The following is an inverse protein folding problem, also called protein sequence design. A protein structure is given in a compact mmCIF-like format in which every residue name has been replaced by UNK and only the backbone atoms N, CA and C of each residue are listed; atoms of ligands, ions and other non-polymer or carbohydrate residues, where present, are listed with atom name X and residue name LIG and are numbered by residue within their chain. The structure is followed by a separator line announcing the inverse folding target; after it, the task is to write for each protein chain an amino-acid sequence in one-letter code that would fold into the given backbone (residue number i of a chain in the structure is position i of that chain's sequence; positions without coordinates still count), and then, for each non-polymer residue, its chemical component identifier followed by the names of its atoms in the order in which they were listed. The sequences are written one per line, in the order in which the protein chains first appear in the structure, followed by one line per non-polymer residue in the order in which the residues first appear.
data_IF_552099315567
#
_entry.id   IF_552099315567
#
_cell.length_a   1.000
_cell.length_b   1.000
_cell.length_c   1.000
_cell.angle_alpha   90.00
_cell.angle_beta   90.00
_cell.angle_gamma   90.00
#
_symmetry.space_group_name_H-M   'P 1'
#
loop_
_entity.id
_entity.type
_entity.pdbx_description
1 polymer ?
#
# COMPACT_ATOMS: atom_id res chain seq x y z
N UNK A 1 3.44 68.63 62.16
CA UNK A 1 3.65 67.35 63.36
C UNK A 1 2.96 66.37 63.17
N UNK A 2 1.44 66.35 63.42
CA UNK A 2 0.15 65.21 63.65
C UNK A 2 0.30 65.35 62.23
N UNK A 3 0.07 65.87 60.99
CA UNK A 3 0.11 65.94 59.71
C UNK A 3 0.94 64.50 59.00
N UNK A 4 2.15 64.86 59.18
CA UNK A 4 3.44 64.17 58.89
C UNK A 4 3.75 62.93 59.26
N UNK A 5 3.14 62.72 61.07
CA UNK A 5 3.12 61.20 61.41
C UNK A 5 2.27 60.46 60.67
N UNK A 6 1.00 61.43 60.24
CA UNK A 6 -0.48 60.26 59.14
C UNK A 6 0.54 60.00 58.13
N UNK A 7 0.97 60.94 57.26
CA UNK A 7 1.49 60.71 56.05
C UNK A 7 2.49 59.38 56.29
N UNK A 8 3.35 59.62 57.19
CA UNK A 8 4.30 58.88 57.23
C UNK A 8 3.61 57.01 57.48
N UNK A 9 2.96 57.19 58.46
CA UNK A 9 1.60 55.79 58.62
C UNK A 9 0.55 55.66 57.52
N UNK A 10 0.58 56.25 56.53
CA UNK A 10 -0.02 55.87 55.29
C UNK A 10 0.65 55.06 54.44
N UNK A 11 2.13 56.03 54.02
CA UNK A 11 2.99 55.68 53.11
C UNK A 11 3.57 54.31 53.71
N UNK A 12 4.10 54.05 54.65
CA UNK A 12 4.24 52.65 55.48
C UNK A 12 3.57 51.91 55.27
N UNK A 13 2.01 52.12 55.07
CA UNK A 13 0.88 50.74 54.59
C UNK A 13 0.94 50.69 53.30
N UNK A 14 1.08 51.75 52.36
CA UNK A 14 1.06 51.60 51.13
C UNK A 14 2.56 50.65 50.88
N UNK A 15 3.44 51.29 51.86
CA UNK A 15 4.63 50.43 50.80
C UNK A 15 4.33 48.61 51.44
N UNK A 16 3.78 48.32 52.61
CA UNK A 16 3.81 46.82 53.07
C UNK A 16 2.92 46.10 51.96
N UNK A 17 1.88 46.75 51.79
CA UNK A 17 0.82 46.30 50.78
C UNK A 17 1.84 46.01 49.69
N UNK A 18 2.14 46.92 49.03
CA UNK A 18 3.66 46.48 47.49
C UNK A 18 4.12 45.69 48.28
N UNK A 19 5.17 45.81 48.93
CA UNK A 19 5.41 44.81 49.03
C UNK A 19 5.36 42.81 49.16
N UNK A 20 4.12 43.28 49.82
CA UNK A 20 3.21 41.85 49.67
C UNK A 20 2.65 41.64 48.72
N UNK A 21 2.17 42.60 47.41
CA UNK A 21 1.48 42.30 46.48
C UNK A 21 2.93 41.86 45.29
N UNK A 22 4.07 42.57 45.41
CA UNK A 22 5.72 42.14 45.02
C UNK A 22 6.08 40.42 45.00
N UNK A 23 5.70 40.46 46.58
CA UNK A 23 6.48 38.91 46.83
C UNK A 23 5.06 37.74 46.03
N UNK A 24 3.69 38.06 46.25
CA UNK A 24 2.96 37.27 45.73
C UNK A 24 2.96 36.93 44.13
N UNK A 25 3.34 38.23 43.32
CA UNK A 25 3.35 37.81 42.08
C UNK A 25 4.80 37.25 41.87
N UNK A 26 5.72 37.38 42.60
CA UNK A 26 6.89 36.29 42.20
C UNK A 26 6.91 35.18 42.89
N UNK A 27 5.95 34.51 43.58
CA UNK A 27 5.73 32.77 43.61
C UNK A 27 4.39 32.77 42.69
N UNK A 28 4.03 34.02 42.36
CA UNK A 28 2.87 33.03 41.06
C UNK A 28 3.94 32.75 40.22
N UNK A 29 4.23 33.83 39.68
CA UNK A 29 5.79 33.60 38.03
C UNK A 29 6.29 32.34 38.17
N UNK A 30 7.13 31.83 39.64
CA UNK A 30 7.53 31.20 40.22
C UNK A 30 6.87 29.75 39.60
N UNK A 31 5.61 29.84 40.50
CA UNK A 31 4.50 28.58 40.24
C UNK A 31 4.12 28.54 39.06
N UNK A 32 3.96 29.22 37.88
CA UNK A 32 3.54 29.30 36.88
C UNK A 32 5.18 28.87 35.70
N UNK A 33 6.27 29.00 36.46
CA UNK A 33 7.16 28.39 35.81
C UNK A 33 7.23 27.08 35.80
N UNK A 34 6.99 26.47 37.46
CA UNK A 34 6.72 24.73 37.81
C UNK A 34 5.87 24.31 36.47
N UNK A 35 4.28 24.79 36.68
CA UNK A 35 3.90 24.25 35.77
C UNK A 35 4.05 23.79 34.61
N UNK A 36 4.34 25.30 34.35
CA UNK A 36 4.81 25.32 32.41
C UNK A 36 5.57 23.87 32.24
N UNK A 37 6.79 23.39 32.95
CA UNK A 37 7.34 22.02 32.97
C UNK A 37 6.87 20.96 33.19
N UNK A 38 5.85 20.92 33.93
CA UNK A 38 5.39 19.81 34.36
C UNK A 38 4.44 19.18 32.89
N UNK A 39 3.99 20.28 32.18
CA UNK A 39 3.41 19.93 31.19
C UNK A 39 3.98 19.32 30.03
N UNK A 40 4.88 18.92 30.01
CA UNK A 40 6.02 18.69 28.94
C UNK A 40 5.30 17.07 28.42
N UNK A 41 5.22 16.28 29.76
CA UNK A 41 5.19 15.08 29.27
C UNK A 41 4.04 14.55 29.90
N UNK A 42 2.80 14.56 29.17
CA UNK A 42 1.15 14.53 29.96
C UNK A 42 0.82 13.14 28.86
N UNK A 43 1.46 12.48 28.95
CA UNK A 43 0.75 10.71 28.11
C UNK A 43 0.41 10.23 28.76
N UNK A 44 -0.10 10.01 28.80
CA UNK A 44 -1.23 8.97 29.79
C UNK A 44 -1.61 7.39 29.16
N UNK A 45 -1.82 6.30 30.13
CA UNK A 45 -2.41 5.43 29.60
C UNK A 45 -3.80 5.50 29.71
N UNK A 46 -4.49 4.74 29.09
CA UNK A 46 -5.88 4.13 29.01
C UNK A 46 -6.23 3.99 30.46
N UNK A 47 -5.59 3.19 31.10
CA UNK A 47 -5.72 3.17 32.79
C UNK A 47 -6.37 4.44 33.68
N UNK A 48 -5.29 5.12 33.36
CA UNK A 48 -4.96 6.44 33.87
C UNK A 48 -5.94 7.51 33.20
N UNK A 49 -6.82 7.53 31.97
CA UNK A 49 -7.22 8.62 31.81
C UNK A 49 -9.10 7.86 32.09
N UNK A 50 -9.10 6.88 32.67
CA UNK A 50 -10.71 6.24 33.21
C UNK A 50 -10.30 6.49 34.39
N UNK A 51 -9.29 6.53 35.09
CA UNK A 51 -9.05 6.97 36.46
C UNK A 51 -9.49 8.30 36.49
N UNK A 52 -8.79 9.25 35.95
CA UNK A 52 -9.13 10.45 36.08
C UNK A 52 -10.36 10.77 35.80
N UNK A 53 -10.84 10.37 34.63
CA UNK A 53 -12.07 10.64 33.99
C UNK A 53 -13.51 11.06 34.84
N UNK A 54 -13.05 10.00 36.30
CA UNK A 54 -14.06 9.58 36.86
C UNK A 54 -14.18 10.66 38.50
N UNK A 55 -12.95 11.44 37.94
CA UNK A 55 -13.41 12.04 39.58
C UNK A 55 -14.06 14.05 38.79
N UNK A 56 -14.17 14.55 39.72
CA UNK A 56 -14.80 15.93 39.45
C UNK A 56 -13.69 16.59 39.43
N UNK A 57 -13.59 17.98 37.90
CA UNK A 57 -12.43 19.07 37.68
C UNK A 57 -11.76 19.46 39.13
N UNK A 58 -12.88 19.67 39.75
CA UNK A 58 -12.20 20.67 41.28
C UNK A 58 -11.38 19.89 42.09
N UNK A 59 -11.21 18.39 42.07
CA UNK A 59 -10.51 17.93 42.49
C UNK A 59 -9.07 17.23 41.37
N UNK A 60 -9.09 17.36 40.58
CA UNK A 60 -7.92 17.29 39.40
C UNK A 60 -6.91 18.09 39.86
N UNK A 61 -5.64 17.63 40.20
CA UNK A 61 -4.53 18.81 39.30
C UNK A 61 -4.65 19.23 38.25
N UNK A 62 -3.77 20.76 37.64
CA UNK A 62 -3.82 21.20 36.61
C UNK A 62 -3.35 19.92 35.45
N UNK A 63 -1.89 19.34 35.57
CA UNK A 63 -1.17 18.67 34.70
C UNK A 63 -2.06 17.43 34.73
N UNK A 64 -3.38 16.74 35.97
CA UNK A 64 -4.00 15.58 35.07
C UNK A 64 -5.19 16.24 34.28
N UNK A 65 -5.70 17.09 34.83
CA UNK A 65 -7.08 17.71 33.81
C UNK A 65 -6.26 17.70 32.66
N UNK A 66 -5.20 18.33 32.03
CA UNK A 66 -4.36 18.53 30.61
C UNK A 66 -3.82 17.32 30.42
N UNK A 67 -3.63 16.50 31.10
CA UNK A 67 -3.27 15.03 30.53
C UNK A 67 -4.60 14.75 29.89
N UNK A 68 -5.61 14.41 30.83
CA UNK A 68 -6.89 13.98 30.22
C UNK A 68 -7.49 14.57 29.03
N UNK A 69 -7.72 15.63 28.91
CA UNK A 69 -7.96 16.37 27.76
C UNK A 69 -7.07 15.95 26.61
N UNK A 70 -5.52 16.01 26.34
CA UNK A 70 -4.16 15.78 25.55
C UNK A 70 -4.59 14.56 25.57
N UNK A 71 -5.28 13.21 26.37
CA UNK A 71 -5.31 12.09 25.98
C UNK A 71 -6.83 11.95 24.57
N UNK A 72 -8.02 12.19 25.15
CA UNK A 72 -8.84 12.36 24.37
C UNK A 72 -9.14 13.36 23.00
N UNK A 73 -7.94 13.90 22.74
CA UNK A 73 -7.15 14.18 21.15
C UNK A 73 -6.67 13.90 20.47
N UNK A 74 -6.03 13.16 21.37
CA UNK A 74 -4.35 12.19 20.75
C UNK A 74 -4.48 11.02 20.78
N UNK A 75 -5.51 9.67 21.29
CA UNK A 75 -5.79 8.85 20.97
C UNK A 75 -6.52 8.32 19.66
N UNK A 76 -7.79 9.21 19.38
CA UNK A 76 -8.29 9.08 18.20
C UNK A 76 -7.03 9.35 17.09
N UNK A 77 -6.45 10.25 16.87
CA UNK A 77 -5.54 10.48 15.82
C UNK A 77 -4.66 8.96 16.07
N UNK A 78 -4.31 8.93 17.16
CA UNK A 78 -3.08 7.73 17.07
C UNK A 78 -3.71 6.53 16.24
N UNK A 79 -5.14 6.16 16.82
CA UNK A 79 -5.81 4.94 16.58
C UNK A 79 -6.12 4.88 14.93
N UNK A 80 -6.69 6.70 14.81
CA UNK A 80 -6.64 6.70 13.05
C UNK A 80 -5.25 6.56 12.21
N UNK A 81 -4.12 6.35 12.80
CA UNK A 81 -2.75 6.35 12.04
C UNK A 81 -2.66 4.88 11.87
N UNK A 82 -3.05 4.08 13.22
CA UNK A 82 -2.50 2.56 13.51
C UNK A 82 -3.74 1.83 12.19
N UNK A 83 -5.02 2.66 11.96
CA UNK A 83 -5.96 2.17 11.11
C UNK A 83 -5.62 2.33 9.47
N UNK A 84 -5.50 3.64 9.46
CA UNK A 84 -4.23 3.96 7.87
C UNK A 84 -3.10 2.87 7.29
N UNK A 85 -2.51 2.65 8.71
CA UNK A 85 -1.34 1.89 8.39
C UNK A 85 -1.81 0.31 8.32
N UNK A 86 -2.27 0.07 9.09
CA UNK A 86 -2.86 -0.97 8.86
C UNK A 86 -3.47 -1.75 7.33
N UNK A 87 -4.42 -0.49 7.03
CA UNK A 87 -5.00 -0.53 5.41
C UNK A 87 -4.11 -0.55 4.33
N UNK A 88 -3.36 0.21 4.80
CA UNK A 88 -2.09 0.56 3.67
C UNK A 88 -1.15 -0.69 3.21
N UNK A 89 -0.70 -1.73 4.27
CA UNK A 89 -0.50 -2.94 4.52
C UNK A 89 -0.62 -4.08 3.39
N UNK A 90 -2.22 -4.14 3.91
CA UNK A 90 -3.53 -4.54 3.17
C UNK A 90 -3.38 -4.21 1.96
N UNK A 91 -3.81 -3.09 1.34
CA UNK A 91 -3.33 -2.76 0.23
C UNK A 91 -2.28 -3.43 -0.56
N UNK A 92 -0.81 -2.59 0.34
CA UNK A 92 0.07 -3.35 -0.22
C UNK A 92 -0.21 -4.97 -0.87
N UNK A 93 -0.36 -5.74 0.16
CA UNK A 93 -0.32 -6.92 0.10
C UNK A 93 -1.09 -7.80 -1.25
N UNK A 94 -2.46 -6.60 -1.64
CA UNK A 94 -3.49 -7.34 -2.10
C UNK A 94 -2.76 -7.10 -3.60
N UNK A 95 -2.04 -5.15 -3.78
CA UNK A 95 -1.19 -5.00 -4.92
C UNK A 95 -0.30 -6.11 -5.64
N UNK A 96 0.32 -6.69 -4.66
CA UNK A 96 1.60 -7.42 -4.42
C UNK A 96 0.80 -9.14 -5.05
N UNK A 97 0.29 -9.27 -4.90
CA UNK A 97 -0.95 -10.22 -5.13
C UNK A 97 -1.02 -10.43 -6.64
N UNK A 98 -1.98 -9.19 -6.64
CA UNK A 98 -2.57 -9.26 -8.58
C UNK A 98 -0.86 -8.81 -9.45
N UNK A 99 0.36 -8.29 -8.90
CA UNK A 99 1.00 -8.50 -9.59
C UNK A 99 1.64 -9.65 -9.91
N UNK A 100 1.49 -10.66 -8.68
CA UNK A 100 2.14 -12.07 -9.32
C UNK A 100 1.36 -13.14 -10.10
N UNK A 101 -0.11 -12.58 -10.15
CA UNK A 101 -1.70 -13.26 -10.62
C UNK A 101 -0.97 -12.75 -12.06
N UNK A 102 -0.87 -11.62 -12.11
CA UNK A 102 -0.54 -11.14 -13.76
C UNK A 102 0.82 -11.27 -13.99
N UNK A 103 2.00 -11.45 -13.03
CA UNK A 103 3.16 -12.00 -14.58
C UNK A 103 3.05 -13.89 -14.57
N UNK A 104 2.31 -14.65 -13.67
CA UNK A 104 1.77 -15.78 -13.65
C UNK A 104 0.95 -16.13 -15.05
N UNK A 105 -0.11 -14.82 -15.20
CA UNK A 105 -0.86 -15.46 -16.56
C UNK A 105 -0.20 -14.55 -18.07
N UNK A 106 0.54 -13.59 -17.78
CA UNK A 106 1.75 -13.18 -18.96
C UNK A 106 2.60 -14.44 -19.30
N UNK A 107 3.39 -15.30 -18.72
CA UNK A 107 3.82 -16.31 -19.05
C UNK A 107 3.12 -17.48 -19.38
N UNK A 108 2.05 -17.84 -18.66
CA UNK A 108 1.28 -18.85 -19.66
C UNK A 108 0.64 -18.52 -20.76
N UNK A 109 0.37 -17.08 -21.39
CA UNK A 109 -0.16 -16.44 -22.63
C UNK A 109 1.29 -17.09 -23.25
N UNK A 110 2.32 -16.21 -23.06
CA UNK A 110 3.39 -16.81 -23.77
C UNK A 110 3.92 -17.64 -24.16
N UNK A 111 3.68 -19.06 -22.88
CA UNK A 111 4.21 -20.27 -23.51
C UNK A 111 3.01 -21.01 -24.77
N UNK A 112 1.28 -20.37 -24.38
CA UNK A 112 0.60 -21.42 -24.82
C UNK A 112 0.63 -20.15 -26.47
N UNK A 113 0.91 -18.74 -26.62
CA UNK A 113 1.34 -18.67 -28.13
C UNK A 113 2.81 -19.02 -28.48
N UNK A 114 3.32 -19.80 -27.75
CA UNK A 114 4.64 -20.43 -28.62
C UNK A 114 4.07 -21.80 -29.14
N UNK A 115 3.58 -22.55 -28.03
CA UNK A 115 2.72 -23.85 -28.65
C UNK A 115 1.89 -23.66 -30.12
N UNK A 116 1.22 -22.69 -29.85
CA UNK A 116 0.16 -22.30 -31.20
C UNK A 116 1.11 -22.29 -32.58
N UNK A 117 2.51 -21.53 -32.55
CA UNK A 117 3.24 -21.28 -33.41
C UNK A 117 4.17 -22.40 -33.81
N UNK A 118 4.22 -23.46 -32.74
CA UNK A 118 4.88 -24.35 -33.39
C UNK A 118 3.97 -25.56 -33.83
N UNK A 119 2.48 -25.32 -33.68
CA UNK A 119 1.39 -26.39 -34.00
C UNK A 119 1.19 -26.08 -35.87
N UNK A 120 1.17 -24.30 -35.78
CA UNK A 120 0.98 -24.19 -37.29
C UNK A 120 2.11 -24.43 -38.25
N UNK A 121 3.25 -24.48 -37.57
CA UNK A 121 3.98 -24.67 -38.55
C UNK A 121 4.65 -26.37 -38.66
N UNK A 122 4.21 -26.81 -37.99
CA UNK A 122 3.60 -28.40 -38.18
C UNK A 122 2.19 -28.83 -39.19
N UNK A 123 1.53 -27.77 -38.92
CA UNK A 123 0.07 -28.05 -39.59
C UNK A 123 0.40 -27.35 -40.91
N UNK A 124 0.97 -27.05 -41.67
CA UNK A 124 2.12 -26.49 -42.74
C UNK A 124 2.69 -27.26 -43.36
N UNK A 125 3.57 -27.89 -42.72
CA UNK A 125 4.56 -29.01 -42.96
C UNK A 125 3.36 -30.28 -43.24
N UNK A 126 2.78 -30.89 -42.76
CA UNK A 126 2.14 -31.95 -42.75
C UNK A 126 0.98 -31.48 -43.93
N UNK A 127 0.51 -30.67 -44.63
CA UNK A 127 -0.42 -29.78 -45.33
C UNK A 127 0.28 -29.88 -47.01
N UNK A 128 1.73 -29.88 -46.79
CA UNK A 128 3.02 -29.57 -47.77
C UNK A 128 3.33 -31.17 -48.35
N UNK A 129 3.41 -32.29 -46.88
CA UNK A 129 3.74 -33.70 -47.38
C UNK A 129 2.30 -34.26 -48.12
N UNK A 130 1.40 -33.85 -47.42
CA UNK A 130 0.02 -34.57 -47.75
C UNK A 130 -0.75 -34.24 -49.23
N UNK A 131 0.44 -32.62 -49.88
CA UNK A 131 0.05 -32.55 -51.34
C UNK A 131 1.19 -33.56 -52.01
N UNK A 132 1.96 -33.45 -51.66
CA UNK A 132 2.94 -34.28 -52.21
C UNK A 132 2.67 -35.72 -52.44
N UNK A 133 2.65 -36.77 -51.72
CA UNK A 133 1.72 -37.65 -51.58
C UNK A 133 0.47 -37.87 -52.60
N UNK A 134 -0.26 -37.10 -52.45
CA UNK A 134 -1.05 -37.25 -53.21
C UNK A 134 -0.87 -37.31 -54.44
N UNK A 135 -0.11 -36.26 -54.73
CA UNK A 135 0.49 -36.03 -56.37
C UNK A 135 1.75 -37.31 -56.49
N UNK A 136 2.01 -37.88 -56.15
CA UNK A 136 2.80 -39.31 -56.63
C UNK A 136 1.23 -40.55 -56.38
N UNK A 137 0.95 -40.61 -55.58
CA UNK A 137 -0.49 -41.13 -56.09
C UNK A 137 -1.02 -41.04 -57.52
N UNK A 138 -1.23 -40.12 -57.62
CA UNK A 138 -1.83 -39.38 -58.81
C UNK A 138 -0.92 -39.85 -60.31
N UNK A 139 0.04 -39.42 -59.78
CA UNK A 139 1.08 -39.76 -60.98
C UNK A 139 1.36 -41.37 -61.05
N UNK A 140 1.56 -42.08 -59.98
CA UNK A 140 1.08 -43.83 -60.20
C UNK A 140 -0.03 -43.99 -60.89
N UNK A 141 -1.38 -43.65 -60.28
CA UNK A 141 -2.11 -43.90 -61.09
C UNK A 141 -2.17 -43.65 -62.76
N UNK A 142 -2.06 -43.08 -63.19
CA UNK A 142 -1.55 -41.86 -64.76
C UNK A 142 -0.86 -42.85 -65.48
N UNK A 143 0.28 -43.92 -64.98
CA UNK A 143 1.21 -44.53 -65.24
C UNK A 143 0.73 -45.60 -65.54
N UNK A 144 -0.39 -46.49 -64.12
CA UNK A 144 -1.06 -47.82 -64.61
C UNK A 144 -2.11 -47.52 -65.82
N UNK A 145 -2.80 -46.89 -65.97
CA UNK A 145 -4.28 -46.72 -66.70
C UNK A 145 -3.47 -46.59 -68.23
N UNK A 146 -1.99 -45.83 -68.77
CA UNK A 146 -1.71 -45.98 -69.85
C UNK A 146 -0.75 -46.72 -70.18
N UNK A 147 -0.65 -47.72 -69.33
CA UNK A 147 0.89 -48.82 -69.13
C UNK A 147 0.21 -49.98 -70.57
N UNK A 148 -1.10 -50.09 -70.97
CA UNK A 148 -1.29 -51.01 -72.21
C UNK A 148 -1.20 -50.34 -73.44
N UNK A 149 -1.61 -49.07 -73.28
CA UNK A 149 -1.08 -48.06 -74.73
C UNK A 149 0.20 -47.62 -75.30
N UNK A 150 1.50 -47.70 -73.81
CA UNK A 150 2.38 -47.65 -74.20
C UNK A 150 3.58 -49.02 -74.62
N UNK A 151 3.03 -49.96 -74.27
CA UNK A 151 2.72 -50.97 -74.25
C UNK A 151 2.84 -51.50 -76.20
N UNK A 152 1.69 -51.54 -76.09
CA UNK A 152 1.50 -51.77 -77.46
C UNK A 152 2.03 -50.71 -78.59
N UNK A 153 2.44 -49.74 -78.24
CA UNK A 153 3.34 -48.64 -78.80
C UNK A 153 4.72 -49.32 -79.26
N UNK A 154 5.48 -49.70 -78.07
CA UNK A 154 6.86 -50.47 -77.77
C UNK A 154 6.75 -51.15 -78.67
N UNK A 155 5.65 -52.62 -78.88
CA UNK A 155 6.04 -53.65 -79.24
C UNK A 155 5.70 -53.22 -80.82
N UNK A 156 4.40 -52.37 -81.50
CA UNK A 156 4.66 -52.19 -82.50
C UNK A 156 5.58 -50.92 -83.03
N UNK A 157 6.49 -50.05 -82.47
CA UNK A 157 8.16 -49.76 -82.65
C UNK A 157 9.34 -50.77 -83.12
N UNK A 158 8.63 -51.76 -82.00
CA UNK A 158 9.47 -53.26 -82.13
C UNK A 158 9.81 -54.08 -83.75
N UNK A 159 8.45 -53.73 -83.61
CA UNK A 159 7.66 -55.00 -85.26
C UNK A 159 8.06 -53.51 -86.68
N UNK A 160 8.00 -52.64 -86.17
CA UNK A 160 8.36 -51.87 -87.35
C UNK A 160 9.81 -51.23 -87.66
N UNK A 161 10.86 -51.77 -86.77
CA UNK A 161 12.17 -51.52 -87.13
C UNK A 161 13.32 -52.72 -86.71
N UNK A 162 12.91 -53.92 -87.09
CA UNK A 162 12.93 -55.27 -86.94
C UNK A 162 12.41 -55.74 -88.66
#
# INVERSE_FOLDING_TARGET
RKHQEQMKKEMETILSRLKQSEETNRHLRERAGSIRRSLHDLEITKEGYDNLSGLPEDQLSIPEYVSMRFYEVVQPLKNKINDLHVKNEKQCEEINGYKHQLKSLIESYEEERRCRSELDTRCQRLTLQLSDTKQLIHQGDFRIENYDKVKRYQIFWSCYYW
#
